data_IF_223966848076
#
_entry.id   IF_223966848076
#
_cell.length_a   1.000
_cell.length_b   1.000
_cell.length_c   1.000
_cell.angle_alpha   90.00
_cell.angle_beta   90.00
_cell.angle_gamma   90.00
#
_symmetry.space_group_name_H-M   'P 1'
#
loop_
_entity.id
_entity.type
_entity.pdbx_description
1 polymer ?
#
# COMPACT_ATOMS: atom_id res chain seq x y z
N UNK A 1 -6.23 -8.94 14.66
CA UNK A 1 -6.81 -8.20 14.12
C UNK A 1 -6.17 -7.09 13.52
N UNK A 2 -5.29 -7.02 12.02
CA UNK A 2 -4.45 -5.77 11.40
C UNK A 2 -4.60 -4.22 12.02
N UNK A 3 -4.48 -3.34 13.11
CA UNK A 3 -4.14 -2.38 13.15
C UNK A 3 -4.36 -1.67 11.56
N UNK A 4 -5.43 -0.77 11.83
CA UNK A 4 -5.69 -0.06 10.78
C UNK A 4 -4.98 0.91 10.85
N UNK A 5 -4.56 1.25 9.28
CA UNK A 5 -3.52 2.17 9.02
C UNK A 5 -4.09 3.36 8.66
N UNK A 6 -5.27 3.31 7.92
CA UNK A 6 -5.68 4.35 7.07
C UNK A 6 -7.11 4.37 7.04
N UNK A 7 -8.13 5.35 7.29
CA UNK A 7 -9.12 5.73 7.28
C UNK A 7 -9.53 6.39 6.14
N UNK A 8 -10.83 5.72 5.23
CA UNK A 8 -10.85 6.47 3.57
C UNK A 8 -12.28 6.73 3.70
N UNK A 9 -12.79 7.56 3.48
CA UNK A 9 -14.22 8.14 3.30
C UNK A 9 -14.55 8.75 1.86
N UNK A 10 -15.69 8.36 1.12
CA UNK A 10 -16.07 8.61 0.31
C UNK A 10 -17.10 9.73 0.24
N UNK A 11 -17.48 10.60 -0.13
CA UNK A 11 -18.37 11.82 -0.16
C UNK A 11 -18.57 12.57 -1.44
N UNK A 12 -19.40 11.59 -2.19
CA UNK A 12 -19.61 11.56 -3.85
C UNK A 12 -18.45 11.49 -4.49
N UNK A 13 -17.78 12.78 -5.10
CA UNK A 13 -16.83 12.47 -5.76
C UNK A 13 -15.45 13.36 -4.79
N UNK A 14 -15.30 13.14 -4.12
CA UNK A 14 -14.09 13.51 -3.34
C UNK A 14 -13.71 12.26 -2.21
N UNK A 15 -12.96 11.65 -2.56
CA UNK A 15 -12.30 10.74 -1.44
C UNK A 15 -11.05 11.74 -0.40
N UNK A 16 -11.76 11.37 0.66
CA UNK A 16 -10.85 11.70 1.70
C UNK A 16 -9.98 10.60 2.37
N UNK A 17 -8.95 10.39 2.50
CA UNK A 17 -7.71 9.54 3.35
C UNK A 17 -7.15 9.96 4.56
N UNK A 18 -7.21 9.85 5.59
CA UNK A 18 -6.49 9.59 7.08
C UNK A 18 -5.77 8.70 6.88
N UNK A 19 -4.46 9.20 7.04
CA UNK A 19 -2.84 8.17 7.42
C UNK A 19 -2.56 8.55 8.97
N UNK A 20 -2.81 7.63 9.54
CA UNK A 20 -2.86 7.38 11.23
C UNK A 20 -1.49 7.42 11.74
N UNK A 21 -0.53 7.44 10.76
CA UNK A 21 1.28 7.01 11.65
C UNK A 21 1.63 8.57 11.32
N UNK A 22 0.85 9.38 10.37
CA UNK A 22 1.89 10.82 9.97
C UNK A 22 0.97 11.60 10.25
N UNK A 23 -0.66 11.45 10.50
CA UNK A 23 -1.92 12.32 11.03
C UNK A 23 -2.04 13.26 9.53
N UNK A 24 -1.52 12.64 8.40
CA UNK A 24 -1.89 13.70 7.00
C UNK A 24 -2.68 13.62 6.53
N UNK A 25 -4.22 13.92 6.64
CA UNK A 25 -5.28 13.89 5.37
C UNK A 25 -4.73 14.36 3.85
N UNK A 26 -5.22 13.24 3.27
CA UNK A 26 -5.21 13.44 1.35
C UNK A 26 -6.54 13.73 0.90
N UNK A 27 -6.81 14.66 0.61
CA UNK A 27 -7.90 15.33 0.08
C UNK A 27 -7.85 14.78 -1.75
N UNK A 28 -8.57 14.08 -2.35
CA UNK A 28 -8.23 13.72 -3.76
C UNK A 28 -9.73 13.88 -4.45
N UNK A 29 -10.03 13.99 -5.31
CA UNK A 29 -11.45 14.74 -6.20
C UNK A 29 -11.46 14.03 -7.54
N UNK A 30 -12.18 13.30 -7.50
CA UNK A 30 -12.71 12.49 -9.03
C UNK A 30 -13.08 13.49 -9.86
N UNK A 31 -13.46 14.41 -9.62
CA UNK A 31 -13.78 15.40 -10.92
C UNK A 31 -12.75 16.39 -11.83
N UNK A 32 -11.56 16.36 -10.72
CA UNK A 32 -10.47 16.59 -11.46
C UNK A 32 -9.25 15.96 -11.91
N UNK A 33 -10.25 14.62 -12.40
CA UNK A 33 -8.93 13.50 -12.96
C UNK A 33 -9.47 14.09 -14.48
N UNK A 34 -8.54 13.37 -15.22
CA UNK A 34 -9.08 13.47 -16.87
C UNK A 34 -10.32 12.81 -17.41
N UNK A 35 -11.37 12.87 -18.09
CA UNK A 35 -12.31 12.03 -18.56
C UNK A 35 -12.15 10.65 -18.60
N UNK A 36 -11.27 10.64 -19.66
CA UNK A 36 -10.76 9.22 -20.21
C UNK A 36 -10.46 8.60 -18.72
N UNK A 37 -9.97 9.04 -17.68
CA UNK A 37 -9.17 8.33 -16.47
C UNK A 37 -10.78 8.27 -15.51
N UNK A 38 -11.83 8.81 -15.27
CA UNK A 38 -12.62 9.27 -14.82
C UNK A 38 -13.55 7.87 -15.12
N UNK A 39 -13.55 7.53 -16.60
CA UNK A 39 -14.63 6.93 -17.55
C UNK A 39 -13.77 5.21 -16.48
N UNK A 40 -12.67 5.20 -16.56
CA UNK A 40 -11.52 3.95 -16.55
C UNK A 40 -11.94 3.49 -14.74
N UNK A 41 -12.28 4.18 -13.37
CA UNK A 41 -12.54 4.14 -12.49
C UNK A 41 -13.57 3.83 -12.45
N UNK A 42 -14.74 4.52 -12.57
CA UNK A 42 -16.02 4.18 -12.25
C UNK A 42 -15.99 4.37 -10.66
N UNK A 43 -17.18 4.25 -9.85
CA UNK A 43 -17.82 4.84 -8.67
C UNK A 43 -16.82 4.81 -7.54
N UNK A 44 -15.65 3.58 -7.60
CA UNK A 44 -14.91 3.21 -6.59
C UNK A 44 -13.27 3.21 -6.93
N UNK A 45 -13.26 2.68 -8.21
CA UNK A 45 -11.78 2.82 -8.74
C UNK A 45 -10.88 3.20 -8.03
N UNK A 46 -10.58 4.46 -8.01
CA UNK A 46 -9.88 5.75 -7.35
C UNK A 46 -9.46 5.03 -5.70
N UNK A 47 -10.59 4.81 -4.97
CA UNK A 47 -10.30 4.68 -3.37
C UNK A 47 -9.39 3.22 -3.76
N UNK A 48 -10.07 2.38 -4.56
CA UNK A 48 -8.72 1.33 -4.52
C UNK A 48 -6.98 1.54 -4.83
N UNK A 49 -7.05 2.35 -6.27
CA UNK A 49 -6.07 2.63 -6.69
C UNK A 49 -4.98 3.15 -5.82
N UNK A 50 -5.73 4.53 -5.16
CA UNK A 50 -4.75 5.07 -4.01
C UNK A 50 -4.57 4.17 -2.90
N UNK A 51 -5.76 3.42 -2.32
CA UNK A 51 -5.30 2.18 -1.35
C UNK A 51 -3.92 1.50 -1.59
N UNK A 52 -4.14 0.86 -2.97
CA UNK A 52 -2.86 -0.24 -3.26
C UNK A 52 -1.74 0.51 -3.72
N UNK A 53 -1.80 1.93 -3.44
CA UNK A 53 -0.45 2.40 -3.99
C UNK A 53 0.37 2.87 -2.48
N UNK A 54 -0.72 2.66 -1.42
CA UNK A 54 -0.16 2.17 -0.18
C UNK A 54 0.08 1.12 0.95
N UNK A 55 -0.59 0.38 0.15
CA UNK A 55 -0.48 -0.76 0.54
C UNK A 55 1.04 -1.14 0.95
N UNK A 56 1.56 -1.84 2.27
CA UNK A 56 2.77 -2.49 2.71
C UNK A 56 3.26 -1.11 3.29
N UNK A 57 3.29 0.04 2.84
CA UNK A 57 3.93 1.39 3.34
C UNK A 57 3.25 2.12 4.49
N UNK A 58 3.36 2.87 5.09
CA UNK A 58 3.36 3.43 6.34
C UNK A 58 3.81 4.72 6.38
N UNK A 59 3.14 5.96 6.96
CA UNK A 59 3.38 7.53 7.06
C UNK A 59 3.86 8.17 6.16
N UNK A 60 4.87 8.61 6.32
CA UNK A 60 5.38 9.84 5.01
C UNK A 60 5.60 8.87 3.35
N UNK A 61 6.12 7.66 3.40
CA UNK A 61 6.46 6.34 2.27
C UNK A 61 5.17 6.67 1.82
N UNK A 62 3.61 6.44 2.56
CA UNK A 62 2.41 5.98 2.23
C UNK A 62 1.85 7.14 1.66
N UNK A 63 2.18 8.33 1.94
CA UNK A 63 1.51 9.58 1.28
C UNK A 63 2.65 9.84 0.30
N UNK A 64 3.34 9.53 0.04
CA UNK A 64 4.04 10.01 -1.09
C UNK A 64 3.94 8.77 -2.38
N UNK A 65 3.75 7.90 -1.86
CA UNK A 65 2.68 6.92 -3.22
C UNK A 65 1.81 7.15 -3.44
N UNK A 66 1.07 7.16 -2.29
CA UNK A 66 -0.30 8.38 -2.47
C UNK A 66 -0.26 9.14 -4.16
N UNK A 67 0.29 10.18 -3.47
CA UNK A 67 0.55 11.18 -4.28
C UNK A 67 1.11 11.44 -5.66
N UNK A 68 2.23 9.98 -5.68
CA UNK A 68 3.15 9.75 -6.88
C UNK A 68 1.76 9.11 -7.81
N UNK A 69 0.91 8.30 -7.72
CA UNK A 69 -0.45 7.64 -8.38
C UNK A 69 -1.40 8.72 -8.56
N UNK A 70 -1.61 9.74 -7.53
CA UNK A 70 -2.14 10.79 -8.29
C UNK A 70 -2.24 11.45 -8.85
N UNK A 71 -0.48 12.06 -8.71
CA UNK A 71 -0.41 13.33 -9.82
C UNK A 71 -0.16 12.43 -11.32
N UNK A 72 0.34 11.16 -11.28
CA UNK A 72 0.29 10.47 -12.52
C UNK A 72 -1.12 10.09 -13.03
N UNK A 73 -2.14 10.12 -12.41
CA UNK A 73 -3.56 9.15 -12.79
C UNK A 73 -4.36 11.51 -13.38
N UNK A 74 -3.61 12.36 -12.74
CA UNK A 74 -3.86 13.82 -12.95
C UNK A 74 -3.46 13.97 -14.46
N UNK A 75 -2.02 13.28 -14.70
CA UNK A 75 -1.00 13.80 -16.16
C UNK A 75 -2.13 12.78 -17.30
N UNK A 76 -3.19 11.72 -16.98
CA UNK A 76 -3.59 10.60 -17.56
C UNK A 76 -2.79 9.70 -17.67
N UNK A 77 -1.62 9.28 -17.54
CA UNK A 77 -0.99 8.25 -17.05
C UNK A 77 -1.33 7.25 -16.17
N UNK A 78 -2.73 6.38 -16.43
CA UNK A 78 -3.19 5.29 -16.43
C UNK A 78 -1.99 4.37 -15.63
N UNK A 79 -1.08 4.20 -16.18
CA UNK A 79 -0.07 3.12 -15.80
C UNK A 79 0.71 3.38 -14.55
N UNK A 80 0.77 4.70 -13.96
CA UNK A 80 1.89 5.16 -12.68
C UNK A 80 1.23 4.13 -11.53
N UNK A 81 1.93 3.34 -11.34
CA UNK A 81 2.03 2.44 -9.97
C UNK A 81 3.06 2.99 -9.07
N UNK A 82 2.71 3.21 -7.81
CA UNK A 82 3.71 2.48 -6.98
C UNK A 82 4.15 1.47 -6.57
N UNK A 83 4.74 0.47 -6.52
CA UNK A 83 4.98 -0.53 -6.18
C UNK A 83 4.40 -0.72 -4.49
N UNK A 84 4.06 -1.95 -4.72
CA UNK A 84 3.69 -2.11 -3.04
C UNK A 84 4.21 -2.41 -2.30
N UNK A 85 4.74 -2.20 -0.94
CA UNK A 85 5.74 -2.79 -0.24
C UNK A 85 6.09 -3.89 -0.29
N UNK A 86 7.55 -4.48 -0.57
CA UNK A 86 7.76 -5.61 -0.89
C UNK A 86 6.92 -7.07 0.01
N UNK A 87 6.67 -7.53 -1.09
CA UNK A 87 6.02 -8.89 -0.61
C UNK A 87 6.63 -9.89 -0.01
N UNK A 88 6.64 -10.26 1.17
CA UNK A 88 7.42 -11.15 1.70
C UNK A 88 6.97 -12.54 1.23
N UNK A 89 7.58 -13.09 0.39
CA UNK A 89 7.40 -14.70 0.04
C UNK A 89 7.92 -15.52 0.48
N UNK A 90 7.40 -16.88 0.88
CA UNK A 90 7.91 -18.15 1.33
C UNK A 90 9.73 -18.15 1.34
N UNK A 91 10.15 -17.90 -0.41
CA UNK A 91 11.54 -17.77 -0.79
C UNK A 91 11.93 -16.81 -0.33
N UNK A 92 11.31 -15.94 -0.33
CA UNK A 92 12.51 -14.58 0.22
C UNK A 92 12.52 -14.48 1.72
N UNK A 93 11.82 -14.95 2.41
CA UNK A 93 11.99 -15.61 3.89
C UNK A 93 12.81 -16.23 4.37
N UNK A 94 13.16 -17.26 3.45
CA UNK A 94 14.12 -18.41 3.67
C UNK A 94 15.40 -17.61 3.35
N UNK A 95 15.79 -17.13 2.11
CA UNK A 95 16.15 -16.45 1.31
C UNK A 95 17.41 -15.40 2.77
N UNK A 96 16.59 -14.76 3.38
CA UNK A 96 16.62 -13.69 4.66
C UNK A 96 17.02 -14.66 6.14
N UNK A 97 16.37 -15.37 6.06
CA UNK A 97 16.96 -16.47 6.98
C UNK A 97 18.36 -17.39 6.75
N UNK A 98 18.58 -17.66 5.85
CA UNK A 98 19.74 -17.67 5.36
C UNK A 98 20.94 -17.05 5.07
N UNK A 99 20.88 -15.58 5.16
CA UNK A 99 21.78 -14.51 5.52
C UNK A 99 22.02 -14.17 7.03
N UNK A 100 21.05 -15.20 7.50
CA UNK A 100 21.39 -14.56 9.39
C UNK A 100 22.53 -15.19 9.90
N UNK A 101 23.22 -15.05 10.69
CA UNK A 101 24.09 -15.60 11.28
C UNK A 101 23.36 -17.34 12.05
N UNK A 102 24.38 -18.86 11.80
CA UNK A 102 23.65 -19.76 12.04
C UNK A 102 22.79 -19.85 13.80
N UNK A 103 23.15 -18.85 13.99
CA UNK A 103 22.44 -18.88 15.54
C UNK A 103 21.12 -18.59 15.67
N UNK A 104 21.26 -17.73 14.82
CA UNK A 104 20.19 -16.57 14.42
C UNK A 104 18.92 -17.18 13.53
N UNK A 105 19.28 -17.93 12.05
CA UNK A 105 18.76 -18.78 11.86
C UNK A 105 17.79 -20.11 11.75
N UNK A 106 18.75 -20.51 13.36
CA UNK A 106 18.46 -21.64 14.21
C UNK A 106 16.97 -21.21 15.15
N UNK A 107 16.85 -19.79 15.88
CA UNK A 107 16.05 -19.33 16.74
C UNK A 107 14.91 -18.62 15.61
N UNK A 108 15.25 -18.25 14.18
CA UNK A 108 14.60 -17.87 13.58
C UNK A 108 13.40 -18.89 12.74
N UNK A 109 13.91 -20.10 12.35
CA UNK A 109 13.43 -21.26 11.73
C UNK A 109 12.35 -22.14 12.96
N UNK A 110 12.97 -21.67 14.28
CA UNK A 110 11.99 -22.40 15.74
C UNK A 110 10.90 -21.38 15.59
N UNK A 111 11.15 -20.16 16.39
CA UNK A 111 10.12 -19.16 15.88
C UNK A 111 9.21 -19.23 14.93
N UNK A 112 9.65 -19.62 13.39
CA UNK A 112 8.51 -19.71 12.51
C UNK A 112 7.81 -20.83 12.58
N UNK A 113 7.99 -21.81 13.08
CA UNK A 113 7.56 -23.26 13.53
C UNK A 113 6.47 -23.10 14.31
N UNK A 114 6.65 -22.45 15.48
CA UNK A 114 5.77 -22.27 16.99
C UNK A 114 4.39 -20.99 16.22
N UNK A 115 5.21 -20.06 14.85
CA UNK A 115 3.93 -19.05 14.38
C UNK A 115 3.03 -20.22 13.62
N UNK A 116 3.40 -21.47 13.07
CA UNK A 116 2.39 -22.19 12.37
C UNK A 116 2.68 -22.48 11.10
N UNK A 117 4.01 -21.72 10.92
CA UNK A 117 4.62 -21.21 9.18
C UNK A 117 5.79 -22.15 9.04
N UNK A 118 5.16 -23.46 8.43
CA UNK A 118 6.41 -24.12 7.70
C UNK A 118 6.89 -23.62 6.37
N UNK A 119 7.93 -23.26 6.50
CA UNK A 119 8.93 -22.90 5.63
C UNK A 119 9.34 -24.51 4.70
#
# INVERSE_FOLDING_TARGET
MAAKRMTKVIEGTVLKIKEIESNTDLTLDFAKLPPDIQFKFGPFGLSHRIGDAAAGKKGKEAIEAMNKVWNGLMEGNWTVRAPAGEKLTKKGLTDKIDQMAPKEQTAAKALLEKLGLSL
#
